data_IF_281092712493
#
_entry.id   IF_281092712493
#
_cell.length_a   1.000
_cell.length_b   1.000
_cell.length_c   1.000
_cell.angle_alpha   90.00
_cell.angle_beta   90.00
_cell.angle_gamma   90.00
#
_symmetry.space_group_name_H-M   'P 1'
#
loop_
_entity.id
_entity.type
_entity.pdbx_description
1 polymer ?
#
# COMPACT_ATOMS: atom_id res chain seq x y z
N UNK A 1 13.54 -0.30 28.73
CA UNK A 1 14.34 -1.77 28.66
C UNK A 1 13.18 -2.17 29.71
N UNK A 2 12.49 -3.54 29.11
CA UNK A 2 11.47 -4.26 29.77
C UNK A 2 12.30 -4.96 30.21
N UNK A 3 13.13 -5.42 31.82
CA UNK A 3 13.61 -6.21 32.42
C UNK A 3 13.38 -7.30 31.90
N UNK A 4 13.99 -8.78 32.24
CA UNK A 4 13.75 -9.74 32.26
C UNK A 4 13.12 -10.54 33.24
N UNK A 5 13.11 -9.77 34.35
CA UNK A 5 12.39 -10.75 35.77
C UNK A 5 10.72 -10.09 35.51
N UNK A 6 10.40 -9.26 35.11
CA UNK A 6 8.61 -9.04 34.67
C UNK A 6 8.69 -9.53 33.66
N UNK A 7 9.21 -10.14 32.62
CA UNK A 7 8.65 -11.49 32.16
C UNK A 7 8.67 -12.93 32.46
N UNK A 8 9.19 -13.42 33.46
CA UNK A 8 9.60 -14.38 34.49
C UNK A 8 8.39 -14.39 34.92
N UNK A 9 8.01 -12.95 35.67
CA UNK A 9 6.78 -13.27 36.78
C UNK A 9 5.23 -13.44 36.13
N UNK A 10 5.70 -12.74 34.78
CA UNK A 10 4.04 -13.01 33.67
C UNK A 10 3.82 -14.52 33.21
N UNK A 11 4.70 -15.10 32.73
CA UNK A 11 4.62 -16.74 32.38
C UNK A 11 4.18 -17.44 33.66
N UNK A 12 4.86 -17.33 34.94
CA UNK A 12 4.31 -18.31 36.45
C UNK A 12 3.05 -18.11 36.80
N UNK A 13 2.81 -16.62 36.37
CA UNK A 13 1.20 -15.98 36.83
C UNK A 13 0.26 -16.76 35.83
N UNK A 14 0.81 -17.30 34.14
CA UNK A 14 -0.14 -17.46 33.37
C UNK A 14 -0.37 -19.01 33.51
N UNK A 15 0.95 -19.90 34.21
CA UNK A 15 1.02 -21.22 33.96
C UNK A 15 0.11 -21.80 35.34
N UNK A 16 -0.02 -20.77 36.29
CA UNK A 16 -1.00 -20.55 38.00
C UNK A 16 -1.99 -20.56 37.39
N UNK A 17 -2.61 -19.56 36.42
CA UNK A 17 -4.03 -19.47 36.15
C UNK A 17 -4.35 -21.11 35.21
N UNK A 18 -3.64 -21.49 34.30
CA UNK A 18 -3.54 -22.73 33.75
C UNK A 18 -3.93 -23.87 34.98
N UNK A 19 -3.26 -23.89 35.68
CA UNK A 19 -3.74 -25.14 36.68
C UNK A 19 -5.23 -24.74 37.55
N UNK A 20 -5.23 -23.39 38.05
CA UNK A 20 -6.40 -23.25 38.57
C UNK A 20 -7.83 -23.41 37.61
N UNK A 21 -7.83 -23.12 36.22
CA UNK A 21 -8.96 -23.69 35.35
C UNK A 21 -8.16 -24.99 34.43
N UNK A 22 -7.86 -25.42 35.26
CA UNK A 22 -7.91 -27.25 34.82
C UNK A 22 -7.61 -27.25 33.39
N UNK A 23 -6.68 -26.24 32.92
CA UNK A 23 -6.34 -26.18 31.36
C UNK A 23 -5.14 -26.87 30.86
N UNK A 24 -4.72 -27.98 31.83
CA UNK A 24 -3.43 -28.70 31.38
C UNK A 24 -3.77 -29.63 30.24
N UNK A 25 -4.80 -30.30 29.96
CA UNK A 25 -5.39 -31.06 28.50
C UNK A 25 -4.89 -30.30 27.75
N UNK A 26 -4.59 -29.19 27.47
CA UNK A 26 -4.66 -28.38 26.35
C UNK A 26 -2.94 -28.03 26.34
N UNK A 27 -2.26 -29.45 25.82
CA UNK A 27 -1.10 -29.52 25.64
C UNK A 27 0.10 -28.68 24.87
N UNK A 28 -0.49 -28.15 24.22
CA UNK A 28 0.01 -27.61 22.79
C UNK A 28 -0.05 -26.12 23.56
N UNK A 29 -0.99 -25.77 23.77
CA UNK A 29 -1.04 -24.39 24.90
C UNK A 29 -0.06 -24.38 26.13
N UNK A 30 -0.23 -25.19 27.09
CA UNK A 30 0.69 -25.18 27.62
C UNK A 30 2.13 -24.95 27.59
N UNK A 31 2.54 -25.90 26.47
CA UNK A 31 4.10 -25.74 26.27
C UNK A 31 4.59 -24.39 25.51
N UNK A 32 3.34 -23.64 24.60
CA UNK A 32 3.76 -22.44 23.84
C UNK A 32 3.95 -20.95 25.26
N UNK A 33 3.49 -21.64 26.60
CA UNK A 33 3.41 -20.45 27.80
C UNK A 33 4.74 -20.64 28.65
N UNK A 34 4.96 -22.16 28.37
CA UNK A 34 6.17 -22.32 29.52
C UNK A 34 7.43 -22.06 28.09
N UNK A 35 7.17 -22.29 26.90
CA UNK A 35 8.58 -21.77 26.04
C UNK A 35 8.60 -20.03 25.73
N UNK A 36 7.73 -19.36 26.30
CA UNK A 36 7.36 -17.93 26.59
C UNK A 36 7.06 -17.10 24.92
N UNK A 37 6.88 -17.94 24.03
CA UNK A 37 6.87 -18.35 22.54
C UNK A 37 5.06 -18.11 22.23
N UNK A 38 4.95 -17.09 21.44
CA UNK A 38 3.93 -17.17 20.80
C UNK A 38 3.32 -17.65 19.68
N UNK A 39 2.11 -18.84 19.51
CA UNK A 39 1.98 -19.44 18.25
C UNK A 39 1.54 -18.48 16.92
N UNK A 40 1.81 -16.96 17.29
CA UNK A 40 0.81 -16.08 16.31
C UNK A 40 2.72 -16.06 15.55
N UNK A 41 2.52 -16.18 14.45
CA UNK A 41 3.61 -16.06 13.49
C UNK A 41 3.79 -14.26 13.12
N UNK A 42 2.71 -13.84 13.62
CA UNK A 42 2.52 -12.45 12.51
C UNK A 42 1.73 -13.01 11.45
N UNK A 43 0.80 -11.74 10.79
CA UNK A 43 0.37 -11.90 9.22
C UNK A 43 1.48 -11.59 8.77
N UNK A 44 2.32 -11.93 8.05
CA UNK A 44 2.98 -11.44 7.33
C UNK A 44 2.83 -10.17 6.35
N UNK A 45 2.40 -9.55 6.92
CA UNK A 45 2.22 -7.84 6.12
C UNK A 45 3.44 -7.66 5.88
N UNK A 46 4.13 -7.29 4.90
CA UNK A 46 5.21 -6.20 4.55
C UNK A 46 4.81 -5.48 5.11
N UNK A 47 5.90 -4.63 6.42
CA UNK A 47 5.74 -3.78 7.03
C UNK A 47 5.36 -2.50 5.98
N UNK A 48 5.72 -2.70 4.55
CA UNK A 48 5.91 -1.36 3.98
C UNK A 48 4.98 -1.41 2.74
N UNK A 49 3.76 -2.31 3.08
CA UNK A 49 2.51 -2.37 2.48
C UNK A 49 1.51 -0.91 2.52
N UNK A 50 1.59 -0.55 4.01
CA UNK A 50 1.05 0.62 4.23
C UNK A 50 1.58 1.74 4.01
N UNK A 51 2.81 1.88 3.86
CA UNK A 51 3.28 2.85 3.23
C UNK A 51 3.93 2.98 1.75
N UNK A 52 3.68 1.77 1.22
CA UNK A 52 3.37 1.76 -0.56
C UNK A 52 2.23 2.08 -1.06
N UNK A 53 1.08 1.43 -0.24
CA UNK A 53 -0.41 2.55 -0.57
C UNK A 53 -0.20 3.65 -0.42
N UNK A 54 -0.44 4.41 0.81
CA UNK A 54 0.04 5.77 0.93
C UNK A 54 1.00 6.13 0.27
N UNK A 55 2.04 6.00 -0.70
CA UNK A 55 2.91 6.61 -1.64
C UNK A 55 2.02 7.01 -2.66
N UNK A 56 1.78 5.48 -3.44
CA UNK A 56 0.36 5.10 -4.46
C UNK A 56 -0.66 6.80 -4.74
N UNK A 57 -1.60 6.60 -3.22
CA UNK A 57 -2.27 7.32 -3.01
C UNK A 57 -1.76 8.73 -3.47
N UNK A 58 -0.94 9.43 -2.94
CA UNK A 58 -0.67 10.61 -2.78
C UNK A 58 0.04 10.71 -4.49
N UNK A 59 0.82 10.33 -4.61
CA UNK A 59 1.18 9.34 -6.00
C UNK A 59 -0.43 10.53 -6.89
N UNK A 60 -1.48 9.71 -6.74
CA UNK A 60 -2.25 9.73 -7.90
C UNK A 60 -2.90 11.48 -7.32
N UNK A 61 -3.24 11.59 -6.26
CA UNK A 61 -4.01 12.67 -5.92
C UNK A 61 -2.88 13.83 -6.25
N UNK A 62 -1.40 13.95 -6.18
CA UNK A 62 -0.73 14.79 -6.70
C UNK A 62 -0.59 15.25 -8.29
N UNK A 63 -1.07 14.23 -8.52
CA UNK A 63 -1.26 14.48 -10.65
C UNK A 63 -2.53 14.73 -10.49
N UNK A 64 -3.88 15.16 -9.77
CA UNK A 64 -4.95 15.54 -10.23
C UNK A 64 -4.80 16.90 -9.21
N UNK A 65 -4.48 17.07 -8.99
CA UNK A 65 -4.26 18.74 -8.12
C UNK A 65 -3.65 19.51 -8.99
N UNK A 66 -2.01 18.79 -9.57
CA UNK A 66 -1.89 20.03 -10.85
C UNK A 66 -3.05 20.01 -12.07
N UNK A 67 -3.15 18.94 -12.47
CA UNK A 67 -4.13 19.04 -13.72
C UNK A 67 -5.39 20.09 -13.40
N UNK A 68 -5.98 19.77 -11.94
CA UNK A 68 -6.54 20.58 -11.62
C UNK A 68 -6.51 22.11 -11.37
N UNK A 69 -4.87 22.39 -11.01
CA UNK A 69 -4.93 23.88 -10.62
C UNK A 69 -4.71 24.52 -12.23
N UNK A 70 -4.87 23.57 -13.12
CA UNK A 70 -4.57 24.11 -14.80
C UNK A 70 -3.06 24.02 -15.58
N UNK A 71 -2.48 23.51 -14.80
CA UNK A 71 -1.24 22.72 -15.33
C UNK A 71 -1.64 22.40 -16.67
N UNK A 72 -0.71 22.50 -17.52
CA UNK A 72 -1.31 22.00 -19.06
C UNK A 72 0.38 21.50 -19.76
N UNK A 73 1.28 21.78 -19.08
CA UNK A 73 2.68 21.72 -20.25
C UNK A 73 2.85 20.24 -19.95
N UNK A 74 3.99 19.65 -21.13
CA UNK A 74 3.81 18.41 -21.00
C UNK A 74 5.06 18.22 -20.31
N UNK A 75 6.10 19.29 -19.79
CA UNK A 75 7.51 19.27 -18.73
C UNK A 75 7.00 18.98 -17.36
N UNK A 76 5.78 20.17 -17.66
CA UNK A 76 5.02 19.74 -15.49
C UNK A 76 4.34 18.90 -15.17
N UNK A 77 3.76 18.17 -16.41
CA UNK A 77 3.06 16.84 -16.04
C UNK A 77 3.68 15.84 -16.27
N UNK A 78 4.59 15.31 -16.58
CA UNK A 78 5.78 14.51 -17.20
C UNK A 78 5.74 13.65 -15.66
N UNK A 79 6.69 14.08 -14.84
CA UNK A 79 7.31 13.54 -13.85
C UNK A 79 6.49 13.15 -12.59
N UNK A 80 4.87 14.02 -12.95
CA UNK A 80 3.70 13.43 -11.98
C UNK A 80 2.91 11.91 -12.71
N UNK A 81 3.25 11.65 -13.85
CA UNK A 81 2.43 10.56 -14.43
C UNK A 81 3.43 9.55 -14.32
N UNK A 82 4.83 9.90 -14.33
CA UNK A 82 6.30 8.75 -14.25
C UNK A 82 6.13 8.31 -12.22
N UNK A 83 6.30 9.27 -11.54
CA UNK A 83 6.04 8.81 -9.88
C UNK A 83 4.84 8.01 -10.14
N UNK A 84 3.38 8.01 -10.57
CA UNK A 84 2.11 7.34 -10.61
C UNK A 84 2.77 5.12 -11.11
N UNK A 85 3.63 5.94 -12.23
CA UNK A 85 3.80 4.43 -12.87
C UNK A 85 5.29 3.63 -12.16
N UNK A 86 5.79 4.37 -11.61
CA UNK A 86 7.13 3.75 -10.36
C UNK A 86 6.52 3.22 -8.97
N UNK A 87 5.47 4.22 -8.73
CA UNK A 87 4.90 3.97 -7.19
C UNK A 87 3.86 2.53 -7.49
N UNK A 88 3.00 2.39 -8.84
CA UNK A 88 2.52 1.49 -8.91
C UNK A 88 3.47 0.03 -9.20
N UNK A 89 4.42 -0.02 -9.90
CA UNK A 89 5.83 -0.96 -9.90
C UNK A 89 6.11 -1.31 -8.96
N UNK A 90 6.54 -0.58 -7.89
CA UNK A 90 6.52 -0.89 -6.52
C UNK A 90 5.78 -1.53 -5.63
N UNK A 91 4.65 -1.68 -5.97
CA UNK A 91 3.23 -2.86 -5.24
C UNK A 91 3.35 -3.79 -5.29
N UNK A 92 3.67 -5.08 -4.78
CA UNK A 92 4.35 -6.00 -4.82
C UNK A 92 3.19 -6.86 -4.89
N UNK A 93 1.54 -6.35 -4.80
CA UNK A 93 0.67 -7.24 -5.13
C UNK A 93 -0.28 -6.78 -6.06
N UNK A 94 0.19 -6.03 -6.79
CA UNK A 94 -0.05 -6.06 -7.79
C UNK A 94 -0.91 -6.65 -9.03
N UNK A 95 -1.96 -6.89 -9.36
CA UNK A 95 -2.39 -8.14 -10.39
C UNK A 95 -1.44 -7.80 -11.66
N UNK A 96 -1.19 -8.90 -12.52
CA UNK A 96 -0.61 -8.59 -13.64
C UNK A 96 -1.45 -8.09 -14.65
N UNK A 97 -2.76 -7.81 -14.69
CA UNK A 97 -3.65 -7.50 -15.63
C UNK A 97 -4.23 -6.68 -14.76
N UNK A 98 -3.63 -5.83 -14.15
CA UNK A 98 -4.10 -4.37 -13.12
C UNK A 98 -4.10 -3.30 -14.29
N UNK A 99 -5.42 -3.13 -15.07
CA UNK A 99 -5.58 -1.95 -16.13
C UNK A 99 -4.89 -0.90 -16.02
N UNK A 100 -4.79 0.01 -14.44
CA UNK A 100 -4.67 1.64 -14.20
C UNK A 100 -2.67 1.23 -14.66
N UNK A 101 -2.43 0.23 -14.82
CA UNK A 101 -0.41 0.40 -15.20
C UNK A 101 -0.78 0.68 -16.85
N UNK A 102 -1.46 0.15 -17.46
CA UNK A 102 -1.81 0.60 -18.72
C UNK A 102 -2.47 1.82 -19.32
N UNK A 103 -3.09 2.25 -18.01
CA UNK A 103 -3.69 3.63 -18.80
C UNK A 103 -2.48 4.99 -18.53
N UNK A 104 -1.70 4.48 -17.60
CA UNK A 104 -0.65 5.33 -16.97
C UNK A 104 0.60 4.92 -18.29
N UNK A 105 0.81 4.39 -18.76
CA UNK A 105 1.57 4.10 -19.49
C UNK A 105 1.12 4.34 -20.96
N UNK A 106 -0.27 4.69 -21.39
CA UNK A 106 -0.68 5.25 -22.33
C UNK A 106 -0.53 6.84 -22.04
N UNK A 107 -0.73 7.33 -21.11
CA UNK A 107 -0.16 8.83 -21.21
C UNK A 107 1.10 9.06 -20.47
N UNK A 108 2.24 8.12 -20.67
CA UNK A 108 3.38 8.20 -21.10
C UNK A 108 4.02 8.44 -22.18
N UNK A 109 3.27 7.33 -22.77
CA UNK A 109 3.45 7.50 -24.14
C UNK A 109 3.03 8.64 -25.01
N UNK A 110 1.69 9.13 -24.64
CA UNK A 110 1.46 10.28 -25.84
C UNK A 110 2.11 11.42 -25.06
N UNK A 111 2.86 12.11 -23.66
CA UNK A 111 3.33 12.86 -23.21
C UNK A 111 5.02 12.67 -23.93
N UNK A 112 5.45 11.41 -24.09
CA UNK A 112 6.93 11.50 -24.57
C UNK A 112 6.96 11.41 -26.59
N UNK A 113 5.58 11.54 -27.13
CA UNK A 113 5.36 12.42 -28.29
C UNK A 113 5.75 13.45 -28.56
N UNK A 114 5.14 14.69 -27.73
CA UNK A 114 5.30 15.79 -27.70
C UNK A 114 6.26 16.82 -27.25
N UNK A 115 6.87 18.04 -27.46
CA UNK A 115 7.85 18.83 -27.35
C UNK A 115 7.41 18.98 -25.55
N UNK A 116 8.67 18.98 -24.79
CA UNK A 116 8.45 19.63 -23.17
C UNK A 116 7.52 21.03 -22.98
N UNK A 117 7.94 22.07 -23.91
CA UNK A 117 7.17 23.13 -24.28
C UNK A 117 5.60 22.87 -24.95
N UNK A 118 5.57 22.12 -25.39
CA UNK A 118 3.77 21.67 -25.47
C UNK A 118 2.84 21.56 -24.64
N UNK A 119 1.58 22.17 -24.98
CA UNK A 119 0.31 22.05 -24.11
C UNK A 119 -0.30 20.76 -24.64
N UNK A 120 -0.70 20.25 -23.47
CA UNK A 120 -1.91 19.63 -23.47
C UNK A 120 -3.49 20.34 -24.11
N UNK A 121 -4.24 20.07 -24.91
CA UNK A 121 -4.98 20.56 -25.00
C UNK A 121 -6.74 20.32 -24.26
N UNK A 122 -7.61 21.48 -24.29
CA UNK A 122 -8.44 20.82 -23.44
C UNK A 122 -9.47 19.43 -22.81
N UNK A 123 -9.60 18.92 -24.16
CA UNK A 123 -10.00 17.61 -24.49
C UNK A 123 -9.07 16.83 -23.87
N UNK A 124 -7.60 16.26 -23.71
CA UNK A 124 -6.35 15.73 -23.52
C UNK A 124 -6.33 15.85 -22.16
N UNK A 125 -7.01 17.27 -21.19
CA UNK A 125 -6.74 17.38 -20.20
C UNK A 125 -8.39 16.59 -19.26
N UNK A 126 -9.22 17.37 -20.20
CA UNK A 126 -10.17 16.03 -19.18
C UNK A 126 -10.20 14.18 -19.22
N UNK A 127 -9.63 14.08 -20.53
CA UNK A 127 -9.71 12.82 -20.29
C UNK A 127 -8.59 12.45 -19.35
N UNK A 128 -7.36 12.60 -19.31
CA UNK A 128 -5.80 12.79 -18.51
C UNK A 128 -6.62 12.60 -17.36
N UNK A 129 -7.17 13.59 -16.41
CA UNK A 129 -8.25 13.92 -15.12
C UNK A 129 -9.22 12.58 -14.81
N UNK A 130 -9.67 12.31 -15.65
CA UNK A 130 -10.62 11.18 -15.87
C UNK A 130 -9.97 9.64 -15.95
N UNK A 131 -9.00 9.36 -16.49
CA UNK A 131 -8.07 8.16 -16.79
C UNK A 131 -7.38 8.34 -15.30
N UNK A 132 -6.82 9.54 -15.08
CA UNK A 132 -6.24 9.01 -13.53
C UNK A 132 -7.22 8.62 -12.63
N UNK A 133 -8.42 9.45 -12.35
CA UNK A 133 -9.71 8.78 -11.54
C UNK A 133 -10.09 7.73 -11.21
N UNK A 134 -10.11 7.44 -12.54
CA UNK A 134 -10.54 5.97 -12.80
C UNK A 134 -8.86 4.60 -12.20
N UNK A 135 -7.86 5.36 -12.73
CA UNK A 135 -6.82 4.57 -11.97
C UNK A 135 -6.92 4.56 -10.15
N UNK A 136 -7.17 5.45 -9.87
CA UNK A 136 -7.53 5.45 -8.58
C UNK A 136 -8.52 4.67 -8.00
N UNK A 137 -10.00 4.66 -8.24
CA UNK A 137 -11.21 3.74 -8.10
C UNK A 137 -10.66 2.48 -8.15
N UNK A 138 -9.80 2.12 -9.16
CA UNK A 138 -9.56 0.50 -9.41
C UNK A 138 -8.55 0.30 -8.52
N UNK A 139 -7.89 1.00 -8.02
CA UNK A 139 -6.42 0.90 -7.18
C UNK A 139 -7.67 0.76 -5.58
N UNK A 140 -8.78 1.36 -5.69
CA UNK A 140 -9.26 1.53 -4.09
C UNK A 140 -9.87 -0.23 -4.50
N UNK A 141 -10.71 -0.31 -5.28
CA UNK A 141 -11.36 -1.90 -5.53
C UNK A 141 -10.65 -2.99 -5.37
N UNK A 142 -9.23 -2.66 -5.82
CA UNK A 142 -7.84 -3.51 -5.18
C UNK A 142 -7.75 -3.83 -4.08
N UNK A 143 -8.09 -2.92 -3.08
CA UNK A 143 -7.56 -2.71 -2.09
C UNK A 143 -8.95 -2.56 -1.12
N UNK A 144 -9.90 -2.69 -1.69
CA UNK A 144 -11.14 -2.95 -0.58
C UNK A 144 -11.94 -4.35 -1.03
N UNK A 145 -11.04 -5.09 -2.00
CA UNK A 145 -11.63 -5.95 -2.09
C UNK A 145 -10.96 -7.48 -1.75
N UNK A 146 -11.22 -7.46 -0.17
CA UNK A 146 -10.50 -8.53 0.93
C UNK A 146 -11.92 -8.97 1.57
#
# INVERSE_FOLDING_TARGET
MLNAENFFISINQALKQFREYDLIQCQSAYRRIQEGKSGYKGEDYDKNLGQRVFDITTKIISALDIVSMGIQSVDQLTPYIRDIQTALGNYPNLPPQFGGTSIIKKWIDTLSTKQATDDLNENEIRQLKFDIDSVMNQFNDLLGSK
#
